data_IF_988964712221
#
_entry.id   IF_988964712221
#
_cell.length_a   1.000
_cell.length_b   1.000
_cell.length_c   1.000
_cell.angle_alpha   90.00
_cell.angle_beta   90.00
_cell.angle_gamma   90.00
#
_symmetry.space_group_name_H-M   'P 1'
#
loop_
_entity.id
_entity.type
_entity.pdbx_description
1 polymer ?
#
# COMPACT_ATOMS: atom_id res chain seq x y z
N UNK A 1 -42.03 0.18 28.36
CA UNK A 1 -41.57 -0.06 26.70
C UNK A 1 -40.28 0.87 26.82
N UNK A 2 -38.92 0.89 27.10
CA UNK A 2 -38.02 2.48 26.93
C UNK A 2 -37.69 1.70 24.99
N UNK A 3 -38.00 2.25 24.50
CA UNK A 3 -37.72 2.84 22.92
C UNK A 3 -35.86 3.20 23.35
N UNK A 4 -35.18 2.31 23.17
CA UNK A 4 -33.95 2.75 23.16
C UNK A 4 -33.55 3.52 21.29
N UNK A 5 -33.56 4.67 21.10
CA UNK A 5 -33.91 5.12 19.81
C UNK A 5 -31.84 4.80 19.50
N UNK A 6 -31.87 3.65 18.54
CA UNK A 6 -30.20 3.50 18.09
C UNK A 6 -30.00 4.55 17.24
N UNK A 7 -29.63 6.09 17.58
CA UNK A 7 -28.84 7.02 16.83
C UNK A 7 -28.53 6.27 15.49
N UNK A 8 -28.80 6.41 14.54
CA UNK A 8 -28.02 6.16 13.15
C UNK A 8 -27.05 6.99 13.07
N UNK A 9 -25.82 6.63 13.79
CA UNK A 9 -24.93 7.56 13.38
C UNK A 9 -24.69 8.32 11.84
N UNK A 10 -24.86 9.43 11.48
CA UNK A 10 -24.84 9.63 9.96
C UNK A 10 -23.47 9.26 9.42
N UNK A 11 -23.59 7.95 8.31
CA UNK A 11 -22.14 7.70 7.66
C UNK A 11 -21.16 8.73 7.11
N UNK A 12 -20.50 9.02 6.98
CA UNK A 12 -19.51 9.79 6.48
C UNK A 12 -18.24 8.77 5.38
N UNK A 13 -17.67 9.97 4.47
CA UNK A 13 -16.63 9.05 3.74
C UNK A 13 -15.97 8.33 4.67
N UNK A 14 -15.38 8.99 5.98
CA UNK A 14 -14.45 8.14 6.88
C UNK A 14 -14.80 6.87 7.22
N UNK A 15 -16.18 6.54 7.88
CA UNK A 15 -16.73 5.80 7.86
C UNK A 15 -16.51 4.50 6.88
N UNK A 16 -16.88 4.82 5.69
CA UNK A 16 -17.23 4.29 4.30
C UNK A 16 -16.27 3.55 4.34
N UNK A 17 -15.20 4.26 4.22
CA UNK A 17 -13.94 4.13 3.49
C UNK A 17 -12.89 3.40 4.19
N UNK A 18 -12.94 3.63 5.93
CA UNK A 18 -12.27 2.23 6.79
C UNK A 18 -13.22 1.07 6.81
N UNK A 19 -14.79 0.66 6.24
CA UNK A 19 -15.31 0.06 5.82
C UNK A 19 -14.46 -0.88 5.15
N UNK A 20 -13.88 0.21 3.89
CA UNK A 20 -13.92 -0.76 2.48
C UNK A 20 -12.25 -1.05 3.19
N UNK A 21 -11.27 -0.79 3.86
CA UNK A 21 -9.94 -1.17 4.00
C UNK A 21 -10.10 -2.16 4.98
N UNK A 22 -11.11 -2.19 5.54
CA UNK A 22 -11.20 -3.63 6.40
C UNK A 22 -11.58 -4.34 6.01
N UNK A 23 -12.41 -4.76 4.58
CA UNK A 23 -12.67 -6.30 3.40
C UNK A 23 -11.62 -5.99 3.19
N UNK A 24 -10.71 -5.19 2.47
CA UNK A 24 -10.10 -5.32 1.67
C UNK A 24 -8.52 -5.57 2.29
N UNK A 25 -8.06 -5.72 3.33
CA UNK A 25 -7.10 -6.22 3.80
C UNK A 25 -7.05 -7.53 4.38
N UNK A 26 -8.58 -7.75 4.46
CA UNK A 26 -9.09 -9.15 5.10
C UNK A 26 -9.18 -10.03 3.70
N UNK A 27 -8.65 -9.62 2.81
CA UNK A 27 -9.07 -10.69 1.42
C UNK A 27 -9.19 -11.80 1.09
N UNK A 28 -8.83 -12.54 2.00
CA UNK A 28 -8.58 -14.28 2.00
C UNK A 28 -10.05 -14.70 1.96
N UNK A 29 -10.85 -13.66 2.95
CA UNK A 29 -12.02 -14.49 3.16
C UNK A 29 -12.97 -12.99 2.36
N UNK A 30 -12.72 -12.10 2.37
CA UNK A 30 -13.63 -10.92 1.21
C UNK A 30 -13.79 -11.60 -0.04
N UNK A 31 -15.26 -11.39 -0.34
CA UNK A 31 -15.64 -11.84 -1.88
C UNK A 31 -15.68 -10.37 -2.39
N UNK A 32 -15.72 -10.84 -3.62
CA UNK A 32 -15.54 -9.57 -4.91
C UNK A 32 -17.08 -8.40 -4.60
N UNK A 33 -17.94 -9.50 -4.46
CA UNK A 33 -19.63 -8.69 -4.10
C UNK A 33 -19.72 -7.74 -2.79
N UNK A 34 -18.77 -8.18 -2.27
CA UNK A 34 -18.21 -7.61 -0.76
C UNK A 34 -18.17 -6.11 -0.76
N UNK A 35 -16.78 -6.13 -1.35
CA UNK A 35 -16.00 -4.96 -1.87
C UNK A 35 -16.50 -4.07 -2.39
N UNK A 36 -17.49 -4.28 -4.14
CA UNK A 36 -17.64 -3.77 -4.97
C UNK A 36 -19.08 -3.40 -3.99
N UNK A 37 -19.92 -4.01 -2.80
CA UNK A 37 -20.41 -2.87 -2.04
C UNK A 37 -20.69 -1.96 -1.34
N UNK A 38 -18.76 -2.27 -0.48
CA UNK A 38 -18.19 -1.20 0.18
C UNK A 38 -17.68 -0.64 -0.55
N UNK A 39 -17.24 -0.55 -1.29
CA UNK A 39 -16.31 0.58 -2.52
C UNK A 39 -17.88 1.42 -3.03
N UNK A 40 -19.19 1.20 -3.70
CA UNK A 40 -20.00 1.98 -4.20
C UNK A 40 -20.98 2.54 -2.89
N UNK A 41 -20.88 2.30 -2.10
CA UNK A 41 -21.37 2.68 -0.32
C UNK A 41 -20.07 3.82 -0.15
N UNK A 42 -19.07 3.56 -0.22
CA UNK A 42 -17.93 4.70 -0.04
C UNK A 42 -17.98 5.92 -1.13
N UNK A 43 -18.16 5.37 -2.50
CA UNK A 43 -18.03 6.30 -3.32
C UNK A 43 -19.49 7.31 -2.90
N UNK A 44 -20.08 7.45 -2.89
CA UNK A 44 -21.60 8.00 -2.29
C UNK A 44 -20.91 9.28 -1.21
N UNK A 45 -20.42 9.03 -0.81
CA UNK A 45 -19.80 10.42 0.41
C UNK A 45 -18.61 10.80 -0.04
N UNK A 46 -17.75 10.26 -1.53
CA UNK A 46 -16.63 11.35 -2.30
C UNK A 46 -16.88 12.97 -2.88
N UNK A 47 -16.27 13.44 -1.78
CA UNK A 47 -16.62 14.99 -2.06
C UNK A 47 -15.31 15.60 -3.02
N UNK A 48 -14.05 15.08 -3.07
CA UNK A 48 -13.00 15.51 -3.78
C UNK A 48 -12.31 14.16 -4.19
N UNK A 49 -11.39 14.71 -5.15
CA UNK A 49 -10.36 13.71 -6.46
C UNK A 49 -9.73 12.98 -5.17
N UNK A 50 -9.29 13.41 -4.03
CA UNK A 50 -8.34 12.09 -3.20
C UNK A 50 -9.10 11.67 -2.91
N UNK A 51 -10.34 11.73 -2.29
CA UNK A 51 -11.10 10.37 -1.92
C UNK A 51 -11.60 9.43 -2.97
N UNK A 52 -11.91 10.25 -4.01
CA UNK A 52 -12.02 9.20 -5.16
C UNK A 52 -10.76 8.37 -5.43
N UNK A 53 -9.31 9.17 -5.06
CA UNK A 53 -8.25 8.09 -5.60
C UNK A 53 -8.22 6.70 -4.69
N UNK A 54 -8.41 7.34 -3.42
CA UNK A 54 -8.12 6.25 -2.31
C UNK A 54 -8.84 4.72 -2.21
N UNK A 55 -10.44 5.47 -2.45
CA UNK A 55 -11.04 4.10 -2.91
C UNK A 55 -10.61 3.28 -4.51
N UNK A 56 -10.21 4.01 -5.19
CA UNK A 56 -9.90 3.18 -6.48
C UNK A 56 -8.73 2.65 -6.01
N UNK A 57 -7.98 3.22 -5.09
CA UNK A 57 -6.52 2.28 -4.63
C UNK A 57 -6.70 1.14 -3.98
N UNK A 58 -7.84 1.28 -3.19
CA UNK A 58 -8.07 -0.03 -2.29
C UNK A 58 -8.43 -1.11 -3.11
N UNK A 59 -9.44 -0.75 -4.33
CA UNK A 59 -9.91 -1.46 -5.03
C UNK A 59 -8.91 -2.65 -5.91
N UNK A 60 -8.14 -1.59 -6.26
CA UNK A 60 -6.85 -2.20 -6.98
C UNK A 60 -6.17 -3.07 -6.27
N UNK A 61 -6.13 -2.36 -4.97
CA UNK A 61 -5.66 -3.83 -4.24
C UNK A 61 -5.92 -4.64 -4.01
N UNK A 62 -7.18 -4.90 -4.02
CA UNK A 62 -8.11 -6.50 -3.83
C UNK A 62 -7.93 -6.71 -4.97
N UNK A 63 -7.93 -6.73 -6.25
CA UNK A 63 -7.78 -6.90 -7.62
C UNK A 63 -6.58 -7.55 -7.52
N UNK A 64 -5.60 -6.97 -7.49
CA UNK A 64 -4.10 -7.32 -7.44
C UNK A 64 -4.04 -8.67 -6.35
N UNK A 65 -4.31 -8.54 -5.03
CA UNK A 65 -4.05 -9.53 -4.31
C UNK A 65 -4.75 -11.07 -5.14
N UNK A 66 -6.16 -10.79 -5.68
CA UNK A 66 -6.74 -11.83 -6.15
C UNK A 66 -5.84 -12.12 -7.97
N UNK A 67 -4.99 -11.94 -7.98
CA UNK A 67 -4.44 -11.86 -8.83
C UNK A 67 -4.79 -11.53 -10.62
N UNK A 68 -6.17 -10.65 -10.37
CA UNK A 68 -7.05 -10.17 -11.49
C UNK A 68 -6.09 -8.74 -12.00
N UNK A 69 -4.93 -8.94 -12.76
CA UNK A 69 -4.34 -7.54 -12.69
C UNK A 69 -4.89 -6.71 -13.76
N UNK A 70 -5.60 -7.28 -14.69
CA UNK A 70 -6.22 -6.37 -15.77
C UNK A 70 -7.26 -4.87 -14.88
N UNK A 71 -8.15 -5.50 -13.96
CA UNK A 71 -9.12 -4.77 -12.85
C UNK A 71 -8.11 -4.13 -11.98
N UNK A 72 -6.91 -4.95 -11.52
CA UNK A 72 -6.12 -4.13 -10.73
C UNK A 72 -5.24 -2.51 -11.46
N UNK A 73 -5.10 -2.88 -12.75
CA UNK A 73 -4.67 -1.96 -13.62
C UNK A 73 -5.21 -0.88 -13.51
N UNK A 74 -6.42 -1.37 -14.23
CA UNK A 74 -7.85 -0.16 -14.54
C UNK A 74 -7.91 0.67 -13.27
N UNK A 75 -8.03 0.06 -12.10
CA UNK A 75 -8.47 1.02 -10.77
C UNK A 75 -7.19 1.92 -10.33
N UNK A 76 -5.80 1.41 -10.36
CA UNK A 76 -4.87 2.03 -10.23
C UNK A 76 -4.77 3.44 -11.41
N UNK A 77 -4.81 2.95 -12.29
CA UNK A 77 -5.12 4.09 -13.55
C UNK A 77 -6.27 5.01 -13.00
N UNK A 78 -7.36 4.67 -12.86
CA UNK A 78 -8.51 5.61 -12.35
C UNK A 78 -7.76 6.31 -10.94
N UNK A 79 -7.34 5.83 -9.91
CA UNK A 79 -6.56 6.73 -8.79
C UNK A 79 -5.75 7.69 -8.94
N UNK A 80 -4.88 7.10 -9.90
CA UNK A 80 -3.31 7.53 -10.77
C UNK A 80 -4.10 9.67 -11.22
N UNK A 81 -5.19 8.88 -12.27
CA UNK A 81 -5.78 9.74 -12.99
C UNK A 81 -6.65 11.08 -11.92
N UNK A 82 -7.07 10.49 -10.74
CA UNK A 82 -7.52 12.03 -9.92
C UNK A 82 -6.94 12.52 -9.30
N UNK A 83 -6.32 11.31 -8.45
CA UNK A 83 -4.91 12.07 -7.84
C UNK A 83 -4.09 13.31 -8.45
N UNK A 84 -3.38 12.93 -9.77
CA UNK A 84 -2.94 13.67 -10.64
C UNK A 84 -3.87 15.14 -10.87
N UNK A 85 -5.05 14.80 -11.01
CA UNK A 85 -5.66 16.27 -11.16
C UNK A 85 -6.02 17.18 -9.63
N UNK A 86 -5.79 15.95 -8.79
CA UNK A 86 -6.23 16.84 -7.30
C UNK A 86 -4.83 17.76 -6.87
N UNK A 87 -3.12 17.14 -7.66
CA UNK A 87 -2.35 17.63 -7.16
C UNK A 87 -2.25 18.87 -7.87
N UNK A 88 -2.70 18.62 -9.45
CA UNK A 88 -2.37 19.97 -10.37
C UNK A 88 -2.83 21.16 -9.92
N UNK A 89 -4.34 20.69 -9.35
CA UNK A 89 -5.21 22.00 -9.09
C UNK A 89 -5.31 22.22 -7.71
N UNK A 90 -4.87 21.65 -6.50
CA UNK A 90 -4.35 22.19 -5.38
C UNK A 90 -3.10 21.25 -4.56
N UNK A 91 -1.96 21.18 -4.61
CA UNK A 91 -1.35 20.72 -4.50
C UNK A 91 -1.21 19.99 -2.77
N UNK A 92 -1.51 18.71 -2.55
CA UNK A 92 -1.75 18.63 -0.39
C UNK A 92 -0.65 17.62 -0.77
N UNK A 93 -0.14 17.02 0.59
CA UNK A 93 0.81 16.39 0.69
C UNK A 93 -0.01 14.35 0.70
N UNK A 94 -1.39 14.80 0.28
CA UNK A 94 -2.31 13.30 0.61
C UNK A 94 -2.45 13.07 -1.18
N UNK A 95 -2.25 13.68 -1.76
CA UNK A 95 -2.66 14.16 -3.32
C UNK A 95 -1.50 13.49 -3.87
N UNK A 96 -0.42 13.84 -3.52
CA UNK A 96 1.17 13.46 -3.67
C UNK A 96 1.05 12.01 -3.22
N UNK A 97 0.75 11.56 -2.30
CA UNK A 97 0.90 10.01 -1.22
C UNK A 97 0.02 9.31 -1.83
N UNK A 98 -1.47 9.09 -2.28
CA UNK A 98 -2.09 8.83 -3.09
C UNK A 98 -1.25 8.73 -4.44
N UNK A 99 -0.85 9.19 -4.90
CA UNK A 99 -0.54 9.07 -6.58
C UNK A 99 0.94 8.34 -6.18
N UNK A 100 1.99 8.60 -5.68
CA UNK A 100 2.78 7.38 -5.43
C UNK A 100 2.64 6.33 -5.26
N UNK A 101 1.82 6.05 -4.40
CA UNK A 101 1.08 4.63 -3.84
C UNK A 101 0.58 3.97 -4.99
N UNK A 102 -0.04 4.41 -5.52
CA UNK A 102 -1.14 4.32 -6.96
C UNK A 102 0.25 3.95 -8.00
N UNK A 103 0.83 4.49 -8.50
CA UNK A 103 2.30 4.18 -9.33
C UNK A 103 3.15 3.08 -8.94
N UNK A 104 3.64 3.22 -7.56
CA UNK A 104 4.08 2.19 -6.98
C UNK A 104 3.63 0.39 -7.51
N UNK A 105 2.05 0.35 -7.13
CA UNK A 105 1.18 -0.52 -7.02
C UNK A 105 1.45 -1.13 -8.66
N UNK A 106 0.83 0.27 -9.19
CA UNK A 106 0.78 0.32 -10.80
C UNK A 106 1.91 -0.23 -11.49
N UNK A 107 2.86 -0.20 -10.90
CA UNK A 107 4.19 -0.90 -11.44
C UNK A 107 4.28 -1.93 -11.18
N UNK A 108 3.79 -2.93 -10.43
CA UNK A 108 3.81 -4.58 -10.33
C UNK A 108 2.94 -5.19 -11.64
N UNK A 109 1.74 -4.43 -11.81
CA UNK A 109 0.44 -5.01 -12.26
C UNK A 109 0.66 -5.06 -14.33
N UNK A 110 1.88 -4.13 -14.43
CA UNK A 110 1.86 -2.98 -15.95
C UNK A 110 2.87 -3.91 -16.64
N UNK A 111 3.61 -3.96 -17.34
CA UNK A 111 4.11 -4.35 -18.39
C UNK A 111 5.66 -3.50 -17.78
N UNK A 112 6.88 -4.83 -17.93
CA UNK A 112 8.18 -4.38 -17.49
C UNK A 112 8.89 -2.55 -18.17
N UNK A 113 8.33 -2.75 -19.54
CA UNK A 113 8.62 -1.49 -19.42
C UNK A 113 7.71 -0.09 -18.80
N UNK A 114 6.61 -0.46 -18.29
CA UNK A 114 5.94 0.53 -17.99
C UNK A 114 6.99 0.53 -16.54
N UNK A 115 6.93 -0.21 -16.13
CA UNK A 115 7.67 -0.34 -14.52
C UNK A 115 8.83 0.37 -14.94
N UNK A 116 9.96 -0.26 -15.73
CA UNK A 116 11.55 0.95 -15.84
C UNK A 116 10.83 2.27 -16.25
N UNK A 117 10.12 2.92 -16.89
CA UNK A 117 9.90 4.49 -17.09
C UNK A 117 9.00 5.04 -16.06
N UNK A 118 8.18 4.43 -14.84
CA UNK A 118 7.56 4.88 -14.02
C UNK A 118 8.00 4.57 -12.39
N UNK A 119 8.34 3.41 -12.40
CA UNK A 119 9.11 3.26 -11.27
C UNK A 119 9.82 4.16 -10.42
N UNK A 120 10.85 4.72 -11.20
CA UNK A 120 11.78 5.77 -10.69
C UNK A 120 11.32 6.87 -10.17
N UNK A 121 9.73 7.57 -10.64
CA UNK A 121 9.59 8.41 -10.27
C UNK A 121 8.41 8.58 -8.84
N UNK A 122 8.28 7.51 -8.40
CA UNK A 122 7.55 7.12 -7.24
C UNK A 122 8.42 7.51 -5.87
N UNK A 123 9.86 7.54 -5.92
CA UNK A 123 9.86 8.56 -4.40
C UNK A 123 10.19 9.68 -4.97
N UNK A 124 10.07 10.52 -5.92
CA UNK A 124 10.16 11.76 -6.36
C UNK A 124 8.54 12.57 -5.95
N UNK A 125 7.63 11.72 -6.27
CA UNK A 125 6.08 11.96 -5.93
C UNK A 125 6.14 11.70 -3.57
N UNK A 126 6.39 10.90 -3.82
CA UNK A 126 6.71 10.95 -1.87
C UNK A 126 7.27 11.88 -1.44
N UNK A 127 8.86 12.21 -2.09
CA UNK A 127 9.33 13.58 -1.56
C UNK A 127 8.91 14.53 -1.57
N UNK A 128 7.74 15.13 -2.62
CA UNK A 128 7.07 16.14 -2.43
C UNK A 128 5.73 16.28 -1.53
N UNK A 129 5.12 15.00 -1.09
CA UNK A 129 3.91 14.98 0.05
C UNK A 129 5.02 15.23 0.91
N UNK A 130 6.38 14.35 1.57
CA UNK A 130 6.50 14.63 2.63
C UNK A 130 7.48 16.75 3.07
N UNK A 131 7.88 17.05 1.72
CA UNK A 131 8.18 18.02 1.13
C UNK A 131 6.71 19.18 2.31
N UNK A 132 5.53 18.96 1.73
CA UNK A 132 4.25 19.35 2.14
C UNK A 132 3.98 19.17 3.84
N UNK A 133 3.79 18.01 3.89
CA UNK A 133 4.23 16.83 5.32
C UNK A 133 5.02 16.12 5.86
N UNK A 134 6.13 16.53 6.42
CA UNK A 134 7.11 15.58 7.10
C UNK A 134 6.42 14.63 7.79
N UNK A 135 5.06 14.61 8.30
CA UNK A 135 4.78 13.54 9.00
C UNK A 135 4.13 12.36 8.20
N UNK A 136 3.77 12.48 6.53
CA UNK A 136 2.94 11.77 6.19
C UNK A 136 3.32 10.24 5.81
N UNK A 137 2.87 9.61 6.97
CA UNK A 137 3.10 8.07 7.00
C UNK A 137 3.02 7.17 5.72
N UNK A 138 1.98 7.50 5.02
CA UNK A 138 2.03 6.76 3.43
C UNK A 138 3.46 7.10 2.44
N UNK A 139 3.55 8.27 2.41
CA UNK A 139 4.42 8.87 1.99
C UNK A 139 5.93 8.25 2.69
N UNK A 140 6.42 7.76 3.28
CA UNK A 140 7.48 7.76 3.91
C UNK A 140 7.44 6.14 3.67
N UNK A 141 6.67 5.43 3.93
CA UNK A 141 6.56 3.75 3.88
C UNK A 141 6.49 3.94 1.97
N UNK A 142 6.26 4.41 0.70
CA UNK A 142 6.71 4.82 -0.57
C UNK A 142 8.26 4.63 -0.79
N UNK A 143 8.49 5.29 0.32
CA UNK A 143 9.81 5.74 0.01
C UNK A 143 11.01 4.49 0.45
N UNK A 144 10.20 4.15 1.56
CA UNK A 144 10.98 2.63 2.22
C UNK A 144 10.67 1.49 1.59
N UNK A 145 9.46 1.15 0.87
CA UNK A 145 9.60 0.31 -0.06
C UNK A 145 10.18 0.26 -1.41
N UNK A 146 9.99 1.47 -1.60
CA UNK A 146 11.08 1.52 -2.74
C UNK A 146 12.46 1.40 -2.77
N UNK A 147 13.04 1.55 -1.49
CA UNK A 147 14.22 0.81 -1.18
C UNK A 147 14.27 -0.40 -0.90
N UNK A 148 13.12 -0.80 -0.36
CA UNK A 148 13.35 -2.31 -0.21
C UNK A 148 12.97 -3.06 -1.06
N UNK A 149 11.97 -3.24 -1.78
CA UNK A 149 11.60 -4.04 -2.82
C UNK A 149 11.68 -3.84 -4.50
N UNK A 150 12.46 -2.26 -4.36
CA UNK A 150 13.18 -2.27 -6.49
C UNK A 150 13.95 -3.08 -6.53
N UNK A 151 14.08 -3.31 -7.75
CA UNK A 151 15.18 -4.54 -8.53
C UNK A 151 16.85 -3.52 -7.83
N UNK A 152 18.16 -4.56 -8.13
CA UNK A 152 19.01 -3.92 -8.07
C UNK A 152 19.38 -3.28 -9.47
N UNK A 153 19.96 -2.11 -9.53
CA UNK A 153 20.72 -1.88 -8.49
C UNK A 153 20.21 -0.19 -6.97
N UNK A 154 18.66 -0.37 -7.43
CA UNK A 154 17.79 0.63 -6.79
C UNK A 154 17.48 0.18 -5.02
N UNK A 155 17.64 -1.28 -5.01
CA UNK A 155 17.46 -2.22 -3.80
C UNK A 155 18.38 -1.58 -3.13
N UNK A 156 17.82 -0.77 -1.51
CA UNK A 156 18.52 -0.62 -0.28
C UNK A 156 18.31 -0.85 0.88
N UNK A 157 18.03 -2.23 1.59
CA UNK A 157 17.32 -2.59 2.63
C UNK A 157 17.76 -1.68 3.99
N UNK A 158 19.24 -1.72 3.88
CA UNK A 158 19.29 -0.44 5.01
C UNK A 158 19.16 1.08 4.84
N UNK A 159 18.67 1.49 3.88
CA UNK A 159 18.17 3.07 3.82
C UNK A 159 16.68 2.67 3.92
N UNK A 160 15.83 1.52 3.39
CA UNK A 160 14.06 1.38 3.64
C UNK A 160 13.80 1.25 4.87
N UNK A 161 14.76 0.55 5.66
CA UNK A 161 14.36 0.18 7.26
C UNK A 161 14.88 1.22 7.71
N UNK A 162 15.75 1.91 7.82
CA UNK A 162 15.85 3.58 8.34
C UNK A 162 14.92 4.01 8.25
N UNK A 163 14.29 4.18 7.41
CA UNK A 163 13.01 5.30 6.99
C UNK A 163 11.66 4.91 8.23
N UNK A 164 11.64 3.47 8.00
CA UNK A 164 10.65 2.68 8.95
C UNK A 164 11.06 2.93 10.08
N UNK A 165 12.29 3.27 10.73
CA UNK A 165 12.44 2.85 12.02
C UNK A 165 12.28 4.43 12.61
N UNK A 166 12.73 5.69 11.57
CA UNK A 166 12.31 7.22 11.70
C UNK A 166 10.62 7.54 11.58
N UNK A 167 10.04 6.79 11.15
CA UNK A 167 8.37 6.85 10.59
C UNK A 167 7.65 6.06 12.02
N UNK A 168 7.85 5.72 12.28
CA UNK A 168 7.38 4.80 12.96
C UNK A 168 7.56 5.36 14.83
N UNK A 169 8.64 6.36 14.68
CA UNK A 169 8.55 7.08 16.08
C UNK A 169 8.26 8.43 15.95
N UNK A 170 7.88 8.63 15.00
CA UNK A 170 7.59 10.09 14.45
C UNK A 170 6.44 10.67 13.82
N UNK A 171 5.86 9.75 13.58
CA UNK A 171 4.54 9.55 12.76
C UNK A 171 3.33 9.21 13.32
N UNK A 172 2.04 9.87 13.18
CA UNK A 172 0.80 8.69 13.90
C UNK A 172 0.58 7.66 12.61
N UNK A 173 0.78 6.70 13.03
CA UNK A 173 0.12 5.36 12.35
C UNK A 173 -1.32 5.36 12.43
N UNK A 174 -1.68 5.06 11.57
CA UNK A 174 -3.03 4.37 11.66
C UNK A 174 -2.81 2.86 11.95
N UNK A 175 -4.18 1.82 11.36
CA UNK A 175 -3.80 0.57 11.45
C UNK A 175 -3.54 0.11 10.40
N UNK A 176 -3.87 0.63 9.47
CA UNK A 176 -3.01 -0.55 7.96
C UNK A 176 -1.95 0.10 8.09
N UNK A 177 -1.22 1.31 8.18
CA UNK A 177 -0.04 1.37 8.17
C UNK A 177 1.06 0.87 9.14
N UNK A 178 0.67 0.07 10.39
CA UNK A 178 0.72 -0.36 11.03
C UNK A 178 1.07 -1.78 10.49
N UNK A 179 -0.04 -2.37 9.57
CA UNK A 179 -0.47 -4.07 9.45
C UNK A 179 0.96 -3.45 8.06
N UNK A 180 1.17 -2.43 7.15
CA UNK A 180 2.18 -2.73 6.12
C UNK A 180 3.73 -2.70 6.69
N UNK A 181 3.44 -1.79 8.08
CA UNK A 181 5.21 -1.79 8.21
C UNK A 181 5.42 -3.14 8.86
N UNK A 182 4.94 -3.83 9.75
CA UNK A 182 5.29 -5.14 10.50
C UNK A 182 5.23 -5.91 8.96
N UNK A 183 4.70 -5.93 8.27
CA UNK A 183 4.76 -6.97 7.10
C UNK A 183 5.80 -6.50 6.37
N UNK A 184 6.62 -5.24 6.09
CA UNK A 184 7.23 -4.88 5.55
C UNK A 184 8.72 -5.48 6.34
N UNK A 185 8.49 -5.25 7.28
CA UNK A 185 9.63 -5.86 8.89
C UNK A 185 10.21 -7.10 8.67
N UNK A 186 8.94 -7.93 8.22
CA UNK A 186 9.03 -8.96 8.64
C UNK A 186 9.43 -9.90 7.11
N UNK A 187 9.28 -9.30 6.16
CA UNK A 187 9.23 -9.80 4.85
C UNK A 187 11.12 -9.43 5.01
N UNK A 188 11.28 -7.92 5.20
CA UNK A 188 13.40 -8.06 4.85
C UNK A 188 13.93 -9.05 6.26
N UNK A 189 13.33 -9.32 7.57
CA UNK A 189 13.84 -10.24 8.12
C UNK A 189 13.84 -11.75 7.29
N UNK A 190 12.85 -12.03 7.34
CA UNK A 190 12.93 -13.55 6.12
C UNK A 190 13.84 -13.72 4.98
N UNK A 191 14.28 -12.29 4.25
CA UNK A 191 15.14 -12.46 3.34
C UNK A 191 16.75 -12.20 3.72
N UNK A 192 16.90 -11.51 5.01
CA UNK A 192 18.19 -11.75 5.86
C UNK A 192 18.41 -13.27 6.29
N UNK A 193 17.45 -14.31 6.39
CA UNK A 193 17.06 -15.56 6.67
C UNK A 193 16.97 -15.47 8.31
N UNK A 194 16.33 -14.51 9.46
CA UNK A 194 16.23 -13.97 10.67
C UNK A 194 14.86 -14.32 10.41
N UNK A 195 14.82 -16.17 10.61
CA UNK A 195 13.02 -15.94 10.98
C UNK A 195 12.40 -15.70 12.25
N UNK A 196 13.37 -15.82 13.47
CA UNK A 196 12.94 -15.68 14.79
C UNK A 196 12.15 -14.06 14.81
N UNK A 197 12.55 -13.36 14.25
CA UNK A 197 12.53 -11.96 13.80
C UNK A 197 11.57 -11.58 12.99
N UNK A 198 11.31 -12.40 11.94
CA UNK A 198 10.34 -12.57 11.21
C UNK A 198 9.20 -12.90 11.61
N UNK A 199 9.32 -14.17 12.84
CA UNK A 199 7.85 -14.27 13.43
C UNK A 199 7.25 -13.31 14.30
N UNK A 200 7.82 -12.46 14.90
CA UNK A 200 8.00 -11.51 15.87
C UNK A 200 6.97 -10.54 15.39
N UNK A 201 7.85 -10.28 13.68
CA UNK A 201 6.84 -8.56 13.11
C UNK A 201 5.19 -9.75 12.67
N UNK A 202 5.62 -10.51 12.37
CA UNK A 202 4.77 -11.46 11.48
C UNK A 202 3.14 -12.10 12.71
N UNK A 203 3.44 -11.89 13.96
CA UNK A 203 2.90 -12.17 14.98
C UNK A 203 1.63 -10.56 15.10
N UNK A 204 2.34 -9.54 15.39
CA UNK A 204 2.32 -8.27 15.55
C UNK A 204 1.01 -7.89 13.97
N UNK A 205 1.18 -8.14 13.00
CA UNK A 205 0.62 -8.24 11.73
C UNK A 205 -0.40 -8.89 11.71
N UNK A 206 -0.46 -10.22 12.60
CA UNK A 206 -1.80 -10.90 12.10
C UNK A 206 -2.54 -10.68 13.21
N UNK A 207 -2.33 -9.73 14.64
CA UNK A 207 -3.43 -8.95 15.70
C UNK A 207 -4.09 -8.19 14.85
N UNK A 208 -3.74 -7.15 13.55
CA UNK A 208 -4.26 -6.37 12.95
C UNK A 208 -5.29 -6.98 11.69
N UNK A 209 -4.53 -7.98 10.77
CA UNK A 209 -5.04 -8.46 9.74
C UNK A 209 -5.28 -9.69 9.45
N UNK A 210 -5.36 -10.91 10.40
CA UNK A 210 -5.49 -11.68 10.39
C UNK A 210 -5.46 -12.75 8.74
N UNK A 211 -6.04 -12.47 8.34
CA UNK A 211 -6.49 -12.71 6.89
C UNK A 211 -6.54 -12.22 5.61
N UNK A 212 -5.54 -11.37 5.93
CA UNK A 212 -4.41 -10.80 4.88
C UNK A 212 -3.61 -11.72 3.89
N UNK A 213 -3.75 -11.78 2.65
CA UNK A 213 -3.02 -12.55 1.49
C UNK A 213 -1.69 -12.61 1.64
N UNK A 214 -1.21 -11.61 1.45
CA UNK A 214 0.24 -11.46 1.22
C UNK A 214 0.79 -12.00 3.43
N UNK A 215 0.04 -11.76 4.54
CA UNK A 215 0.44 -11.79 5.72
C UNK A 215 0.86 -13.63 5.18
N UNK A 216 0.04 -14.05 5.18
CA UNK A 216 -0.53 -15.69 5.17
C UNK A 216 0.86 -16.14 3.78
N UNK A 217 1.02 -15.76 3.12
CA UNK A 217 2.45 -16.08 2.04
C UNK A 217 3.90 -15.65 3.05
N UNK A 218 3.51 -14.77 3.44
CA UNK A 218 4.90 -14.28 4.16
C UNK A 218 5.02 -15.44 5.54
N UNK A 219 4.21 -15.68 6.05
CA UNK A 219 3.76 -17.00 7.37
C UNK A 219 4.51 -18.14 6.77
N UNK A 220 3.79 -18.59 5.37
CA UNK A 220 4.50 -19.99 4.50
C UNK A 220 6.32 -19.65 4.40
N UNK A 221 6.42 -18.46 4.34
CA UNK A 221 7.40 -18.24 3.56
C UNK A 221 7.27 -18.35 1.66
N UNK A 222 6.55 -18.22 1.77
CA UNK A 222 6.36 -17.50 -0.06
C UNK A 222 6.15 -16.66 -0.66
N UNK A 223 7.35 -15.59 -0.44
CA UNK A 223 7.11 -14.59 -0.95
C UNK A 223 8.24 -14.32 -2.42
N UNK A 224 8.05 -13.73 -2.84
CA UNK A 224 9.05 -12.90 -4.23
C UNK A 224 10.03 -12.41 -3.84
N UNK A 225 11.24 -12.75 -4.06
CA UNK A 225 12.41 -11.28 -3.84
C UNK A 225 12.39 -10.72 -5.53
N UNK A 226 11.70 -9.83 -5.17
CA UNK A 226 12.04 -9.01 -6.19
C UNK A 226 13.58 -8.21 -6.36
N UNK A 227 14.24 -9.15 -7.51
CA UNK A 227 15.23 -8.64 -7.86
C UNK A 227 16.19 -9.88 -8.04
N UNK A 228 16.06 -11.17 -7.55
CA UNK A 228 17.09 -12.07 -7.73
C UNK A 228 16.55 -13.00 -9.22
N UNK A 229 16.13 -12.62 -10.29
CA UNK A 229 15.67 -12.86 -11.68
C UNK A 229 16.46 -12.25 -12.77
N UNK A 230 17.41 -11.31 -12.26
CA UNK A 230 18.56 -10.94 -13.13
C UNK A 230 19.55 -11.50 -12.80
N UNK A 231 19.93 -12.28 -13.54
CA UNK A 231 21.45 -13.31 -13.95
C UNK A 231 22.45 -12.47 -13.30
N UNK A 232 23.10 -12.31 -11.94
CA UNK A 232 24.03 -11.50 -11.91
C UNK A 232 25.38 -12.68 -12.21
N UNK A 233 25.45 -13.69 -12.95
CA UNK A 233 26.26 -14.17 -13.40
C UNK A 233 27.33 -13.00 -15.21
N UNK A 234 26.53 -12.03 -15.27
CA UNK A 234 27.12 -11.31 -16.16
C UNK A 234 27.63 -9.84 -15.37
N UNK A 235 27.79 -9.75 -14.16
CA UNK A 235 28.10 -8.79 -13.12
C UNK A 235 29.92 -9.07 -12.63
N UNK A 236 30.53 -10.50 -13.12
CA UNK A 236 31.74 -10.62 -12.57
C UNK A 236 32.47 -10.76 -13.81
N UNK A 237 32.50 -9.54 -14.86
CA UNK A 237 33.87 -9.66 -15.85
C UNK A 237 34.66 -8.17 -15.82
N UNK A 238 35.60 -8.33 -15.12
CA UNK A 238 36.80 -7.62 -14.40
C UNK A 238 36.30 -5.89 -14.39
#
# INVERSE_FOLDING_TARGET
MVLVAVGAFAQDFASAYENLKSIVYNDVVAKESEVLAAYNDAAKFVSNDVEGAQIDYLAGLFYMNNNDKAKAGSYYNSSLAKSKKSYETNPTAEAYCIYAEALSQNCTVQSSSYMVSNGTKVPNFAKKALALDPKCAGASYSLACYSIYAPAPFCNLKKGLKILDETINTSKLDTDDLFNYYSTYAYVALKQKNTSLADEWLAKAAEIYPNNKNLKMLQKHEFKTYGEDIDTSAANVE
#
